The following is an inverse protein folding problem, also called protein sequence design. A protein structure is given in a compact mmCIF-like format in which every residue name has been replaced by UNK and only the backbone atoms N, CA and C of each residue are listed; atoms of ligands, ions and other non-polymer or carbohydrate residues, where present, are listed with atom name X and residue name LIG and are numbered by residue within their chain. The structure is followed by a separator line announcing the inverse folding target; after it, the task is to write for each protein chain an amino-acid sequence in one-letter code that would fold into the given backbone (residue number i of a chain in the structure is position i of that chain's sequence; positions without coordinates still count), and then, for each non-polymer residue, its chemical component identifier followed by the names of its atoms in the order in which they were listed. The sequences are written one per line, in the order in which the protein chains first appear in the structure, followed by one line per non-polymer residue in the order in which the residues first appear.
data_IF_866627130582
#
_entry.id   IF_866627130582
#
_cell.length_a   1.000
_cell.length_b   1.000
_cell.length_c   1.000
_cell.angle_alpha   90.00
_cell.angle_beta   90.00
_cell.angle_gamma   90.00
#
_symmetry.space_group_name_H-M   'P 1'
#
loop_
_entity.id
_entity.type
_entity.pdbx_description
1 polymer ?
#
# COMPACT_ATOMS: atom_id res chain seq x y z
N UNK A 1 -1.36 -22.81 -18.83
CA UNK A 1 -2.35 -21.75 -17.85
C UNK A 1 -3.49 -23.02 -17.51
N UNK A 2 -3.72 -23.27 -16.27
CA UNK A 2 -5.08 -23.97 -16.57
C UNK A 2 -5.99 -23.04 -16.35
N UNK A 3 -7.14 -23.15 -16.90
CA UNK A 3 -8.03 -22.59 -16.88
C UNK A 3 -8.99 -22.87 -15.71
N UNK A 4 -9.00 -21.70 -14.86
CA UNK A 4 -10.32 -21.98 -14.10
C UNK A 4 -12.00 -21.91 -14.36
N UNK A 5 -11.91 -23.57 -13.40
CA UNK A 5 -13.61 -23.73 -14.19
C UNK A 5 -14.40 -22.44 -13.26
N UNK A 6 -15.50 -22.75 -14.26
CA UNK A 6 -16.81 -21.67 -13.66
C UNK A 6 -16.92 -22.13 -12.37
N UNK A 7 -16.66 -23.31 -11.82
CA UNK A 7 -17.58 -23.67 -10.81
C UNK A 7 -15.92 -23.26 -9.59
N UNK A 8 -15.09 -22.64 -9.93
CA UNK A 8 -13.61 -22.55 -9.09
C UNK A 8 -14.33 -20.69 -8.98
N UNK A 9 -14.57 -19.91 -10.12
CA UNK A 9 -14.82 -18.45 -10.12
C UNK A 9 -16.12 -18.65 -9.02
N UNK A 10 -16.89 -18.99 -9.25
CA UNK A 10 -18.45 -18.98 -8.23
C UNK A 10 -18.28 -18.60 -7.29
N UNK A 11 -17.13 -20.32 -6.64
CA UNK A 11 -16.54 -20.38 -5.05
C UNK A 11 -15.74 -19.48 -4.68
N UNK A 12 -14.98 -18.76 -5.54
CA UNK A 12 -14.45 -17.22 -5.74
C UNK A 12 -14.85 -15.94 -4.83
N UNK A 13 -16.27 -15.72 -5.89
CA UNK A 13 -16.65 -14.95 -5.44
C UNK A 13 -17.91 -14.92 -4.53
N UNK A 14 -18.08 -16.11 -4.09
CA UNK A 14 -19.00 -16.40 -2.78
C UNK A 14 -17.87 -16.22 -1.81
N UNK A 15 -17.24 -16.62 -1.39
CA UNK A 15 -16.08 -16.77 -0.66
C UNK A 15 -15.74 -14.57 -0.53
N UNK A 16 -15.68 -14.42 -1.53
CA UNK A 16 -14.68 -12.65 -1.47
C UNK A 16 -16.69 -11.58 -1.31
N UNK A 17 -18.02 -12.60 -1.20
CA UNK A 17 -18.53 -11.53 -1.11
C UNK A 17 -18.76 -10.68 0.09
N UNK A 18 -18.91 -9.68 0.13
CA UNK A 18 -19.35 -8.57 1.52
C UNK A 18 -17.56 -8.38 1.72
N UNK A 19 -16.63 -8.69 1.33
CA UNK A 19 -15.44 -8.18 1.78
C UNK A 19 -15.01 -7.17 0.59
N UNK A 20 -14.87 -5.99 1.17
CA UNK A 20 -14.38 -4.63 0.47
C UNK A 20 -13.39 -4.99 -0.43
N UNK A 21 -13.15 -4.64 -1.95
CA UNK A 21 -12.47 -5.32 -3.27
C UNK A 21 -11.21 -4.60 -2.53
N UNK A 22 -11.15 -3.60 -2.44
CA UNK A 22 -9.82 -2.42 -2.12
C UNK A 22 -9.67 -2.28 -0.53
N UNK A 23 -8.56 -2.85 -0.38
CA UNK A 23 -8.12 -2.72 1.30
C UNK A 23 -7.39 -0.89 1.56
N UNK A 24 -8.01 -0.66 2.78
CA UNK A 24 -7.97 0.98 2.79
C UNK A 24 -6.42 0.66 3.77
N UNK A 25 -6.61 -0.36 4.64
CA UNK A 25 -5.21 -0.29 5.22
C UNK A 25 -3.50 -0.59 4.47
N UNK A 26 -3.95 -1.68 3.81
CA UNK A 26 -2.71 -1.92 2.36
C UNK A 26 -2.64 -0.52 1.35
N UNK A 27 -4.04 -0.01 1.07
CA UNK A 27 -3.41 1.62 0.60
C UNK A 27 -2.65 2.59 1.39
N UNK A 28 -2.81 2.29 2.51
CA UNK A 28 -1.71 3.67 2.85
C UNK A 28 -0.68 3.68 3.74
N UNK A 29 -0.80 2.14 4.41
CA UNK A 29 0.39 1.39 4.61
C UNK A 29 0.77 -0.15 4.32
N UNK A 30 1.00 0.05 3.32
CA UNK A 30 1.33 -1.17 2.87
C UNK A 30 2.57 -2.05 3.07
N UNK A 31 3.42 -1.38 3.73
CA UNK A 31 5.05 -1.91 3.92
C UNK A 31 4.66 -2.61 5.97
N UNK A 32 3.67 -2.11 6.70
CA UNK A 32 2.76 -2.45 7.64
C UNK A 32 1.76 -3.53 8.31
N UNK A 33 0.85 -3.55 6.95
CA UNK A 33 -0.86 -3.67 6.32
C UNK A 33 -0.14 -5.62 6.45
N UNK A 34 1.25 -5.60 5.36
CA UNK A 34 1.33 -6.40 4.04
C UNK A 34 1.67 -7.72 5.00
N UNK A 35 2.95 -7.62 5.64
CA UNK A 35 3.52 -8.19 6.86
C UNK A 35 2.74 -8.99 7.80
N UNK A 36 2.16 -7.68 8.17
CA UNK A 36 0.76 -8.46 9.12
C UNK A 36 -0.21 -9.46 8.41
N UNK A 37 -0.09 -9.35 7.03
CA UNK A 37 -1.18 -10.37 6.74
C UNK A 37 -0.78 -11.53 6.04
N UNK A 38 1.29 -11.70 6.35
CA UNK A 38 1.86 -12.73 5.49
C UNK A 38 2.60 -12.09 4.37
N UNK A 39 2.51 -10.60 4.03
CA UNK A 39 2.68 -10.53 2.46
C UNK A 39 4.02 -10.17 2.82
N UNK A 40 4.98 -10.77 3.06
CA UNK A 40 6.62 -10.13 3.98
C UNK A 40 7.15 -9.14 2.72
N UNK A 41 7.12 -9.07 1.48
CA UNK A 41 7.72 -8.78 0.02
C UNK A 41 6.97 -7.55 0.18
N UNK A 42 6.13 -6.91 0.75
CA UNK A 42 5.67 -5.80 0.94
C UNK A 42 6.73 -4.33 1.85
N UNK A 43 7.72 -5.72 2.45
CA UNK A 43 8.74 -4.59 3.25
C UNK A 43 9.47 -3.29 2.13
N UNK A 44 9.40 -3.97 0.81
CA UNK A 44 10.38 -2.89 -0.19
C UNK A 44 9.37 -2.15 -0.74
N UNK A 45 8.04 -1.79 -0.26
CA UNK A 45 7.29 -0.29 0.32
C UNK A 45 8.34 0.85 0.66
N UNK A 46 9.27 0.50 1.48
CA UNK A 46 10.41 1.23 2.35
C UNK A 46 11.34 1.91 1.64
N UNK A 47 12.02 1.31 0.81
CA UNK A 47 12.83 1.74 -0.07
C UNK A 47 12.70 2.61 -1.44
N UNK A 48 11.12 1.83 -1.92
CA UNK A 48 10.39 2.33 -3.07
C UNK A 48 9.84 3.88 -2.71
N UNK A 49 9.14 3.61 -1.57
CA UNK A 49 8.53 5.25 -0.78
C UNK A 49 10.15 6.27 -0.80
N UNK A 50 11.31 5.94 -0.57
CA UNK A 50 12.16 6.51 -0.14
C UNK A 50 12.70 7.22 -1.41
N UNK A 51 12.52 6.12 -2.40
CA UNK A 51 12.89 6.38 -3.87
C UNK A 51 12.08 7.68 -4.42
N UNK A 52 10.87 7.50 -4.11
CA UNK A 52 9.70 8.01 -4.31
C UNK A 52 9.94 9.85 -4.11
N UNK A 53 10.15 9.63 -2.85
CA UNK A 53 10.35 10.52 -1.66
C UNK A 53 12.00 11.63 -2.01
N UNK A 54 12.58 11.06 -2.25
CA UNK A 54 13.74 11.60 -3.27
C UNK A 54 13.56 12.61 -4.75
N UNK A 55 13.31 11.80 -5.50
CA UNK A 55 12.64 12.16 -6.49
C UNK A 55 11.40 13.55 -6.74
N UNK A 56 10.64 13.16 -5.73
CA UNK A 56 9.91 14.47 -5.58
C UNK A 56 10.53 15.99 -4.78
N UNK A 57 11.78 15.53 -3.80
CA UNK A 57 12.26 16.44 -3.76
C UNK A 57 13.12 16.76 -4.38
N UNK A 58 14.07 16.36 -5.69
CA UNK A 58 14.83 16.63 -6.36
C UNK A 58 13.84 17.67 -7.49
N UNK A 59 12.56 17.41 -7.80
CA UNK A 59 11.93 18.03 -8.58
C UNK A 59 11.42 19.54 -7.99
N UNK A 60 11.22 19.46 -6.52
CA UNK A 60 10.84 20.96 -5.64
C UNK A 60 12.28 21.64 -5.70
N UNK A 61 13.54 20.75 -5.80
CA UNK A 61 14.57 22.02 -5.66
C UNK A 61 15.21 22.42 -7.03
N UNK A 62 15.43 21.47 -7.66
CA UNK A 62 16.00 21.70 -9.13
C UNK A 62 15.18 22.36 -10.03
N UNK A 63 14.06 21.91 -10.05
CA UNK A 63 13.11 22.57 -10.89
C UNK A 63 13.34 22.54 -12.47
N UNK A 64 14.17 21.42 -13.00
CA UNK A 64 14.42 20.94 -14.22
C UNK A 64 13.41 19.93 -14.49
N UNK A 65 13.01 20.12 -16.36
CA UNK A 65 12.12 19.14 -16.61
C UNK A 65 12.14 18.00 -16.51
N UNK A 66 13.79 17.07 -16.73
CA UNK A 66 13.74 15.71 -16.19
C UNK A 66 13.32 15.73 -14.72
N UNK A 67 14.03 16.33 -13.80
CA UNK A 67 13.70 15.96 -12.18
C UNK A 67 12.35 15.72 -12.52
N UNK A 68 10.97 16.78 -12.49
CA UNK A 68 9.97 16.70 -12.52
C UNK A 68 8.84 15.59 -13.52
N UNK A 69 9.72 15.43 -14.87
CA UNK A 69 9.39 14.41 -15.72
C UNK A 69 9.88 13.02 -14.70
N UNK A 70 10.69 12.60 -14.11
CA UNK A 70 10.46 11.29 -13.22
C UNK A 70 10.35 11.42 -12.22
N UNK A 71 10.17 12.50 -11.71
CA UNK A 71 8.83 12.39 -10.05
C UNK A 71 7.41 12.20 -10.80
N UNK A 72 7.28 12.74 -11.33
CA UNK A 72 5.68 12.37 -11.89
C UNK A 72 5.71 10.83 -12.48
N UNK A 73 6.98 10.59 -13.00
CA UNK A 73 6.06 8.70 -13.81
C UNK A 73 6.78 7.98 -12.59
N UNK A 74 7.37 8.22 -11.89
CA UNK A 74 7.56 7.73 -10.10
C UNK A 74 6.63 7.48 -9.40
N UNK A 75 5.80 8.78 -9.03
CA UNK A 75 4.33 8.95 -8.54
C UNK A 75 3.30 8.02 -9.19
N UNK A 76 3.31 7.89 -10.39
CA UNK A 76 2.11 7.67 -11.00
C UNK A 76 2.39 5.85 -10.77
N UNK A 77 3.69 5.21 -10.81
CA UNK A 77 4.00 4.12 -10.72
C UNK A 77 3.80 3.85 -9.07
N UNK A 78 4.00 4.36 -8.35
CA UNK A 78 3.72 4.28 -6.48
C UNK A 78 2.50 4.28 -6.53
N UNK A 79 1.62 5.11 -7.00
CA UNK A 79 0.02 5.19 -6.88
C UNK A 79 -0.50 3.80 -7.42
N UNK A 80 0.18 3.41 -8.97
CA UNK A 80 -0.53 2.49 -9.27
C UNK A 80 -0.22 0.50 -9.34
N UNK A 81 0.97 0.88 -8.28
CA UNK A 81 1.65 -0.32 -7.70
C UNK A 81 0.68 -0.39 -6.39
N UNK A 82 0.59 0.38 -5.62
CA UNK A 82 -0.05 1.05 -4.02
C UNK A 82 -1.41 0.42 -4.19
N UNK A 83 -2.23 0.72 -5.35
CA UNK A 83 -3.20 0.41 -6.07
C UNK A 83 -3.60 -1.02 -5.67
N UNK A 84 -2.75 -1.25 -6.98
CA UNK A 84 -2.70 -2.74 -7.66
C UNK A 84 -2.85 -4.02 -6.04
N UNK A 85 -1.57 -3.36 -5.13
CA UNK A 85 -1.26 -3.96 -3.85
C UNK A 85 -2.04 -4.07 -3.19
N UNK A 86 -3.18 -2.91 -3.01
CA UNK A 86 -4.21 -2.73 -2.04
C UNK A 86 -5.58 -3.89 -2.52
N UNK A 87 -5.94 -3.81 -4.06
CA UNK A 87 -6.62 -4.74 -4.71
C UNK A 87 -6.27 -6.71 -4.42
N UNK A 88 -4.87 -7.01 -4.72
CA UNK A 88 -4.66 -8.37 -5.17
C UNK A 88 -4.34 -8.93 -3.51
N UNK A 89 -4.00 -7.71 -2.34
CA UNK A 89 -3.30 -8.51 -1.53
C UNK A 89 -4.88 -8.97 -0.55
N UNK A 90 -5.65 -8.08 -0.70
CA UNK A 90 -7.14 -8.40 -0.10
C UNK A 90 -7.58 -9.94 0.20
N UNK A 91 -7.73 -10.18 -1.07
CA UNK A 91 -8.24 -11.76 -1.22
C UNK A 91 -7.22 -12.76 -0.84
N UNK A 92 -5.72 -12.15 -1.02
CA UNK A 92 -4.93 -13.39 -0.43
C UNK A 92 -4.71 -13.15 1.08
N UNK A 93 -4.85 -12.03 1.51
CA UNK A 93 -4.91 -11.87 3.67
C UNK A 93 -5.77 -12.51 3.58
N UNK A 94 -7.37 -12.35 2.66
CA UNK A 94 -8.26 -13.08 3.25
C UNK A 94 -8.52 -14.36 3.44
N UNK A 95 -7.55 -15.17 2.36
CA UNK A 95 -8.04 -16.99 2.60
C UNK A 95 -6.57 -17.26 3.13
N UNK A 96 -5.73 -16.50 3.41
CA UNK A 96 -4.80 -16.85 4.70
C UNK A 96 -4.97 -17.04 5.86
N UNK A 97 -6.19 -15.91 6.16
CA UNK A 97 -7.15 -15.60 7.42
C UNK A 97 -7.83 -16.60 7.74
N UNK A 98 -8.79 -17.49 6.47
CA UNK A 98 -9.37 -18.47 6.65
C UNK A 98 -8.89 -19.38 6.39
N UNK A 99 -7.62 -20.03 5.78
CA UNK A 99 -6.57 -21.11 6.39
C UNK A 99 -5.89 -21.25 7.58
N UNK A 100 -5.91 -20.26 8.71
CA UNK A 100 -5.70 -20.44 10.10
C UNK A 100 -7.35 -20.44 10.63
N UNK A 101 -8.51 -20.37 10.16
CA UNK A 101 -9.68 -20.86 10.79
C UNK A 101 -10.48 -19.32 11.50
N UNK A 102 -9.89 -18.68 10.83
CA UNK A 102 -10.75 -17.03 11.37
C UNK A 102 -11.47 -16.97 10.51
N UNK A 103 -12.61 -16.97 11.36
CA UNK A 103 -14.02 -16.34 10.74
C UNK A 103 -14.38 -14.94 10.14
N UNK A 104 -14.76 -15.15 9.46
CA UNK A 104 -14.96 -13.68 8.04
C UNK A 104 -15.76 -12.61 8.87
N UNK A 105 -15.99 -12.78 9.70
CA UNK A 105 -17.15 -11.50 10.62
C UNK A 105 -15.50 -10.83 11.49
N UNK A 106 -15.12 -12.02 12.22
CA UNK A 106 -13.77 -11.57 13.23
C UNK A 106 -12.75 -10.40 11.71
N UNK A 107 -12.15 -11.38 10.81
CA UNK A 107 -11.64 -10.59 9.82
C UNK A 107 -11.71 -9.53 9.48
N UNK A 108 -13.31 -9.18 9.25
CA UNK A 108 -13.43 -7.80 8.71
C UNK A 108 -13.66 -6.77 9.93
N UNK A 109 -13.97 -6.73 11.01
CA UNK A 109 -13.59 -6.13 12.57
C UNK A 109 -12.45 -5.56 12.32
N UNK A 110 -11.42 -6.83 12.40
CA UNK A 110 -10.10 -6.55 12.37
C UNK A 110 -9.81 -5.56 11.07
N UNK A 111 -9.83 -5.75 9.40
CA UNK A 111 -9.82 -4.87 8.43
C UNK A 111 -10.26 -3.29 8.82
N UNK A 112 -11.39 -3.14 9.79
CA UNK A 112 -11.77 -1.91 10.10
C UNK A 112 -10.94 -1.10 10.48
N UNK A 113 -9.77 -1.97 11.78
CA UNK A 113 -9.25 -1.34 12.89
C UNK A 113 -7.82 -0.89 12.09
N UNK A 114 -7.81 -1.99 11.04
CA UNK A 114 -6.43 -1.64 10.52
C UNK A 114 -6.56 -0.45 9.50
N UNK A 115 -7.45 -0.63 8.92
CA UNK A 115 -8.07 1.16 8.12
C UNK A 115 -7.88 2.39 8.83
N UNK A 116 -8.39 2.25 10.01
CA UNK A 116 -8.48 3.65 10.83
C UNK A 116 -6.61 3.48 11.34
N UNK A 117 -5.98 2.58 11.80
CA UNK A 117 -5.15 2.59 11.98
C UNK A 117 -3.42 3.30 10.94
N UNK A 118 -4.53 2.33 9.70
CA UNK A 118 -2.98 2.37 8.64
C UNK A 118 -3.25 3.94 7.90
N UNK A 119 -4.65 4.71 7.98
CA UNK A 119 -4.86 6.35 7.53
C UNK A 119 -4.27 6.66 8.15
N UNK A 120 -4.17 6.78 9.67
CA UNK A 120 -3.83 7.68 10.54
C UNK A 120 -2.29 7.67 10.51
N UNK A 121 -1.71 6.74 10.68
CA UNK A 121 -0.21 6.14 10.86
C UNK A 121 0.28 6.98 9.61
N UNK A 122 -0.43 6.52 8.29
CA UNK A 122 -0.09 6.80 6.85
C UNK A 122 0.26 8.46 6.74
N UNK A 123 -1.06 8.81 7.04
CA UNK A 123 -0.83 10.67 7.34
C UNK A 123 -0.64 11.30 7.90
N UNK A 124 0.12 10.72 9.20
CA UNK A 124 1.40 11.25 9.85
C UNK A 124 2.52 11.06 9.25
N UNK A 125 3.31 9.87 8.51
CA UNK A 125 4.11 9.63 7.64
C UNK A 125 4.24 10.65 7.01
N UNK A 126 3.40 11.22 5.93
CA UNK A 126 3.29 11.25 4.66
C UNK A 126 3.69 13.44 5.52
N UNK A 127 3.31 13.93 6.17
CA UNK A 127 3.46 15.09 6.85
C UNK A 127 4.60 14.76 7.59
N UNK A 128 5.19 14.06 8.32
CA UNK A 128 6.64 14.13 8.59
C UNK A 128 7.74 13.84 7.68
N UNK A 129 7.31 13.48 6.81
CA UNK A 129 8.36 13.12 5.71
C UNK A 129 8.60 14.20 5.00
N UNK A 130 7.12 14.97 4.33
CA UNK A 130 6.97 16.35 3.99
C UNK A 130 7.81 17.55 4.76
N UNK A 131 7.64 17.38 6.07
CA UNK A 131 8.15 18.28 7.34
C UNK A 131 10.02 18.04 7.39
N UNK A 132 10.01 16.70 7.60
CA UNK A 132 11.72 16.63 6.87
C UNK A 132 12.19 17.12 5.94
N UNK A 133 11.63 17.11 4.80
CA UNK A 133 12.13 17.61 3.69
C UNK A 133 12.28 18.72 3.26
N UNK A 134 11.51 19.31 3.70
CA UNK A 134 11.34 21.13 3.54
C UNK A 134 11.95 21.83 4.94
N UNK A 135 11.69 21.47 6.18
CA UNK A 135 12.59 21.94 7.27
C UNK A 135 14.19 21.60 7.65
N UNK A 136 14.04 20.32 7.39
CA UNK A 136 15.25 19.61 8.20
C UNK A 136 16.63 19.48 6.99
N UNK A 137 15.71 18.92 5.81
CA UNK A 137 16.93 18.10 4.80
C UNK A 137 17.88 19.17 4.29
N UNK A 138 17.22 20.73 4.15
CA UNK A 138 17.91 22.00 3.44
C UNK A 138 19.00 22.08 4.77
N UNK A 139 18.98 22.06 5.87
CA UNK A 139 19.60 22.63 6.76
C UNK A 139 21.40 21.40 6.94
N UNK A 140 20.99 20.48 6.57
CA UNK A 140 21.70 18.79 6.51
C UNK A 140 22.81 19.39 5.98
N UNK A 141 22.95 20.16 4.37
CA UNK A 141 23.72 20.69 4.08
C UNK A 141 24.30 22.17 3.64
N UNK A 142 24.00 22.67 4.84
CA UNK A 142 24.64 23.82 4.64
C UNK A 142 25.85 23.90 5.74
#
# INVERSE_FOLDING_TARGET
MAELTDEDIAREEEFLQGIPRVNIGALFLPPIWGPAHGLWASILFYPIWLLADNMFYAAWVEQTPLAIVLAVVVGALLIAGTVAFALIGQPIAAHRAAARGVEKSVYLRRQRIWAVVCVVVGLAMIALATYYNLVIRPTLGA
#
